data_IF_393277168795
#
_entry.id   IF_393277168795
#
_cell.length_a   1.000
_cell.length_b   1.000
_cell.length_c   1.000
_cell.angle_alpha   90.00
_cell.angle_beta   90.00
_cell.angle_gamma   90.00
#
_symmetry.space_group_name_H-M   'P 1'
#
loop_
_entity.id
_entity.type
_entity.pdbx_description
1 polymer ?
#
# COMPACT_ATOMS: atom_id res chain seq x y z
N UNK A 1 2.05 -17.05 -33.80
CA UNK A 1 3.09 -16.03 -33.11
C UNK A 1 2.33 -16.07 -31.75
N UNK A 2 2.73 -17.09 -30.71
CA UNK A 2 2.13 -16.92 -29.32
C UNK A 2 1.77 -15.86 -28.52
N UNK A 3 0.74 -15.89 -28.16
CA UNK A 3 0.13 -14.99 -26.91
C UNK A 3 1.07 -15.20 -25.83
N UNK A 4 1.80 -13.71 -25.30
CA UNK A 4 2.83 -14.31 -24.04
C UNK A 4 1.17 -13.46 -22.90
N UNK A 5 0.35 -13.00 -22.99
CA UNK A 5 -0.48 -12.58 -22.08
C UNK A 5 -0.77 -13.46 -20.88
N UNK A 6 -0.57 -14.85 -20.48
CA UNK A 6 -0.73 -15.63 -19.56
C UNK A 6 0.33 -16.08 -18.45
N UNK A 7 1.39 -15.16 -18.63
CA UNK A 7 2.57 -15.40 -16.94
C UNK A 7 1.76 -14.41 -16.29
N UNK A 8 0.74 -14.99 -14.98
CA UNK A 8 0.48 -14.71 -14.14
C UNK A 8 2.02 -12.85 -13.69
N UNK A 9 1.23 -11.64 -14.37
CA UNK A 9 2.37 -10.87 -13.83
C UNK A 9 2.86 -11.23 -12.03
N UNK A 10 3.93 -11.52 -11.61
CA UNK A 10 4.03 -11.40 -10.27
C UNK A 10 3.61 -10.43 -9.38
N UNK A 11 3.78 -9.01 -9.38
CA UNK A 11 2.70 -8.40 -8.44
C UNK A 11 0.94 -8.75 -8.66
N UNK A 12 0.82 -9.79 -9.17
CA UNK A 12 -0.55 -9.93 -9.16
C UNK A 12 -0.70 -11.12 -8.07
N UNK A 13 0.17 -11.65 -8.05
CA UNK A 13 0.28 -13.39 -7.57
C UNK A 13 0.54 -13.37 -5.90
N UNK A 14 1.71 -11.89 -5.62
CA UNK A 14 1.60 -11.17 -4.08
C UNK A 14 0.39 -10.72 -3.84
N UNK A 15 -0.60 -10.02 -4.92
CA UNK A 15 -1.48 -9.54 -4.25
C UNK A 15 -2.31 -10.72 -4.10
N UNK A 16 -2.37 -11.69 -4.28
CA UNK A 16 -3.29 -12.93 -3.49
C UNK A 16 -2.57 -13.91 -2.52
N UNK A 17 -1.43 -13.57 -2.78
CA UNK A 17 -0.37 -14.01 -1.52
C UNK A 17 -0.81 -13.12 -0.08
N UNK A 18 -0.65 -11.71 -0.38
CA UNK A 18 -1.04 -10.64 0.55
C UNK A 18 -2.01 -10.35 1.52
N UNK A 19 -3.41 -10.51 0.10
CA UNK A 19 -5.24 -10.34 0.80
C UNK A 19 -6.06 -11.44 0.79
N UNK A 20 -4.80 -12.86 0.33
CA UNK A 20 -5.90 -13.95 0.50
C UNK A 20 -6.32 -14.02 1.86
N UNK A 21 -6.13 -13.75 2.92
CA UNK A 21 -6.07 -13.94 4.47
C UNK A 21 -6.98 -12.75 4.97
N UNK A 22 -6.85 -11.50 3.99
CA UNK A 22 -6.94 -10.40 4.85
C UNK A 22 -9.15 -9.97 4.73
N UNK A 23 -9.56 -9.19 5.48
CA UNK A 23 -10.99 -9.25 5.35
C UNK A 23 -11.59 -8.20 4.19
N UNK A 24 -12.08 -8.65 3.69
CA UNK A 24 -12.99 -8.01 2.60
C UNK A 24 -12.98 -6.47 2.95
N UNK A 25 -12.64 -5.64 1.73
CA UNK A 25 -12.38 -4.34 1.93
C UNK A 25 -10.70 -4.33 1.97
N UNK A 26 -9.68 -5.07 2.52
CA UNK A 26 -8.22 -4.90 2.41
C UNK A 26 -7.79 -4.66 1.01
N UNK A 27 -7.01 -3.45 1.07
CA UNK A 27 -5.91 -3.65 -0.52
C UNK A 27 -4.91 -2.85 0.00
N UNK A 28 -4.50 -2.91 -1.86
CA UNK A 28 -3.21 -2.35 -1.81
C UNK A 28 -2.99 -1.87 -3.11
N UNK A 29 -2.07 -0.51 -3.47
CA UNK A 29 -2.04 -0.41 -4.98
C UNK A 29 -0.67 -0.73 -4.52
N UNK A 30 -0.49 -0.94 -6.15
CA UNK A 30 0.83 -1.56 -6.62
C UNK A 30 1.20 -1.24 -8.20
N UNK A 31 2.20 -0.96 -8.65
CA UNK A 31 2.47 -0.94 -9.69
C UNK A 31 2.20 -1.43 -11.26
N UNK A 32 1.43 -0.71 -12.32
CA UNK A 32 0.33 -1.51 -13.09
C UNK A 32 1.72 -2.67 -14.17
N UNK A 33 1.28 -3.96 -13.73
CA UNK A 33 2.03 -4.97 -14.69
C UNK A 33 1.90 -4.84 -16.39
N UNK A 34 0.66 -4.01 -16.67
CA UNK A 34 -0.09 -4.23 -18.03
C UNK A 34 0.07 -2.63 -18.45
N UNK A 35 0.64 -1.23 -17.93
CA UNK A 35 0.83 -0.33 -18.15
C UNK A 35 1.97 0.69 -17.42
N UNK A 36 2.92 0.48 -18.24
CA UNK A 36 3.80 1.48 -17.75
C UNK A 36 3.77 2.70 -17.12
N UNK A 37 3.96 3.28 -15.62
CA UNK A 37 3.40 4.57 -15.40
C UNK A 37 2.17 5.18 -14.97
N UNK A 38 1.49 3.74 -14.66
CA UNK A 38 0.10 3.65 -14.21
C UNK A 38 -0.01 3.06 -12.51
N UNK A 39 -0.56 2.74 -12.01
CA UNK A 39 -0.80 2.18 -10.01
C UNK A 39 -2.11 1.33 -10.32
N UNK A 40 -2.08 -0.19 -10.14
CA UNK A 40 -3.22 -0.69 -9.48
C UNK A 40 -3.65 -1.06 -8.51
N UNK A 41 -5.07 -0.73 -7.99
CA UNK A 41 -5.50 -0.75 -7.03
C UNK A 41 -5.84 -2.46 -7.08
N UNK A 42 -5.37 -3.30 -5.84
CA UNK A 42 -5.62 -5.22 -5.70
C UNK A 42 -6.61 -4.94 -4.41
N UNK A 43 -8.09 -5.39 -4.45
CA UNK A 43 -9.44 -4.99 -3.79
C UNK A 43 -9.77 -6.41 -3.07
N UNK A 44 -9.79 -7.05 -2.01
CA UNK A 44 -10.48 -7.95 -1.71
C UNK A 44 -11.86 -7.76 -1.30
N UNK A 45 -12.25 -8.69 -2.33
CA UNK A 45 -13.47 -8.66 -2.60
C UNK A 45 -14.38 -10.00 -1.92
N UNK A 46 -15.76 -9.77 -1.61
CA UNK A 46 -16.63 -11.09 -1.70
C UNK A 46 -16.51 -12.59 -2.65
N UNK A 47 -16.15 -13.91 -2.25
CA UNK A 47 -16.05 -14.74 -3.08
C UNK A 47 -17.10 -15.46 -4.27
N UNK A 48 -18.10 -14.99 -4.00
CA UNK A 48 -19.43 -14.35 -4.85
C UNK A 48 -19.52 -13.35 -6.02
N UNK A 49 -18.76 -12.34 -5.79
CA UNK A 49 -19.00 -11.83 -6.83
C UNK A 49 -17.36 -11.54 -7.62
N UNK A 50 -16.16 -12.27 -7.17
CA UNK A 50 -15.03 -12.60 -7.62
C UNK A 50 -14.38 -13.97 -7.05
N UNK A 51 -13.96 -14.88 -8.33
CA UNK A 51 -13.59 -16.54 -8.04
C UNK A 51 -12.58 -16.14 -6.80
N UNK A 52 -11.57 -15.46 -7.83
CA UNK A 52 -10.50 -15.15 -7.12
C UNK A 52 -10.26 -14.32 -5.32
N UNK A 53 -11.35 -14.14 -5.31
CA UNK A 53 -11.49 -13.04 -3.99
C UNK A 53 -10.63 -11.93 -4.30
N UNK A 54 -10.28 -11.80 -5.30
CA UNK A 54 -9.75 -10.63 -5.41
C UNK A 54 -10.34 -9.68 -6.65
N UNK A 55 -10.53 -8.48 -6.91
CA UNK A 55 -10.88 -7.59 -8.00
C UNK A 55 -9.52 -6.86 -7.79
N UNK A 56 -8.91 -6.14 -9.50
CA UNK A 56 -8.26 -5.23 -9.66
C UNK A 56 -8.68 -4.32 -10.60
N UNK A 57 -7.71 -3.14 -10.19
CA UNK A 57 -8.49 -1.69 -10.90
C UNK A 57 -7.57 -0.86 -11.19
N UNK A 58 -7.46 0.11 -12.66
CA UNK A 58 -6.06 0.37 -13.27
C UNK A 58 -6.55 2.05 -12.33
N UNK A 59 -5.73 2.11 -11.92
CA UNK A 59 -5.38 3.60 -11.15
C UNK A 59 -4.68 4.72 -12.36
N UNK A 60 -5.36 5.71 -13.15
CA UNK A 60 -4.69 6.24 -14.38
C UNK A 60 -4.35 7.44 -13.71
N UNK A 61 -3.17 8.15 -14.11
CA UNK A 61 -2.64 9.62 -14.01
C UNK A 61 -3.42 10.24 -15.06
N UNK A 62 -3.42 11.43 -14.56
CA UNK A 62 -4.31 12.39 -15.43
C UNK A 62 -3.61 14.07 -15.47
N UNK A 63 -4.29 14.95 -16.33
CA UNK A 63 -3.99 16.38 -15.93
C UNK A 63 -4.31 16.86 -14.68
N UNK A 64 -4.94 16.53 -14.28
CA UNK A 64 -6.21 16.93 -13.13
C UNK A 64 -5.65 16.15 -11.66
N UNK A 65 -5.20 14.76 -11.67
CA UNK A 65 -5.00 14.07 -10.68
C UNK A 65 -4.93 12.47 -11.42
N UNK A 66 -5.69 11.68 -10.06
CA UNK A 66 -5.87 10.32 -10.53
C UNK A 66 -7.36 10.02 -10.53
N UNK A 67 -7.30 9.21 -11.13
CA UNK A 67 -8.96 8.44 -11.19
C UNK A 67 -8.61 6.59 -11.36
N UNK A 68 -10.02 6.15 -10.99
CA UNK A 68 -9.88 4.59 -11.54
C UNK A 68 -10.42 4.64 -12.79
N UNK A 69 -9.74 3.67 -13.66
CA UNK A 69 -9.92 3.49 -15.16
C UNK A 69 -11.72 3.22 -14.96
N UNK A 70 -12.40 4.07 -15.62
CA UNK A 70 -14.42 3.33 -15.69
C UNK A 70 -14.68 4.62 -14.97
N UNK A 71 -14.06 5.32 -13.47
CA UNK A 71 -15.16 6.16 -12.68
C UNK A 71 -14.80 7.43 -13.27
N UNK A 72 -15.58 8.17 -13.21
CA UNK A 72 -15.60 9.55 -13.76
C UNK A 72 -15.22 10.24 -12.61
N UNK A 73 -15.20 10.34 -11.12
CA UNK A 73 -14.35 11.31 -10.25
C UNK A 73 -12.50 11.33 -10.23
N UNK A 74 -12.19 12.23 -10.05
CA UNK A 74 -10.79 12.55 -10.62
C UNK A 74 -10.29 12.94 -9.08
N UNK A 75 -9.25 13.09 -8.53
CA UNK A 75 -8.79 12.98 -7.38
C UNK A 75 -7.12 13.50 -7.28
N UNK A 76 -7.00 14.90 -6.50
CA UNK A 76 -5.15 15.47 -6.78
C UNK A 76 -4.50 14.33 -6.39
N UNK A 77 -4.76 14.18 -5.61
CA UNK A 77 -3.76 12.50 -5.16
C UNK A 77 -3.87 11.26 -5.10
N UNK A 78 -3.49 9.92 -4.97
CA UNK A 78 -3.49 9.12 -4.51
C UNK A 78 -4.05 8.48 -3.04
N UNK A 79 -3.86 9.12 -2.58
CA UNK A 79 -4.35 9.03 -1.02
C UNK A 79 -5.76 9.81 -0.84
N UNK A 80 -6.18 10.91 -1.89
CA UNK A 80 -7.30 11.60 -1.59
C UNK A 80 -8.66 10.52 -2.23
N UNK A 81 -8.23 9.98 -3.21
CA UNK A 81 -9.16 8.97 -4.02
C UNK A 81 -9.11 7.43 -3.13
N UNK A 82 -8.16 7.17 -2.35
CA UNK A 82 -8.21 5.84 -1.04
C UNK A 82 -9.33 6.48 -0.52
N UNK A 83 -9.36 7.46 0.54
CA UNK A 83 -9.71 8.01 1.61
C UNK A 83 -11.18 8.30 1.01
N UNK A 84 -11.60 9.08 -0.19
CA UNK A 84 -12.59 9.26 -0.55
C UNK A 84 -13.58 7.38 -0.37
N UNK A 85 -12.98 6.40 -1.44
CA UNK A 85 -13.24 5.28 -1.47
C UNK A 85 -13.12 4.49 -0.23
N UNK A 86 -13.18 4.22 0.77
CA UNK A 86 -12.50 4.23 1.78
C UNK A 86 -14.72 4.04 2.84
N UNK A 87 -15.15 5.30 2.36
CA UNK A 87 -16.31 6.01 3.23
C UNK A 87 -17.38 5.54 1.61
N UNK A 88 -17.34 5.96 0.48
CA UNK A 88 -18.10 5.76 -0.28
C UNK A 88 -17.61 4.91 -1.84
N UNK A 89 -18.12 3.71 -1.47
CA UNK A 89 -17.72 3.08 -2.65
C UNK A 89 -17.42 3.05 -4.11
N UNK A 90 -18.90 3.93 -4.75
CA UNK A 90 -19.36 4.20 -5.87
C UNK A 90 -19.86 2.23 -6.41
N UNK A 91 -18.50 2.68 -7.24
CA UNK A 91 -18.58 1.32 -8.66
C UNK A 91 -17.38 0.36 -7.85
N UNK A 92 -16.94 0.37 -6.62
CA UNK A 92 -16.85 -0.76 -5.83
C UNK A 92 -17.07 -1.42 -4.99
N UNK A 93 -17.39 -3.06 -5.28
CA UNK A 93 -18.24 -4.04 -4.66
C UNK A 93 -18.31 -3.93 -2.87
N UNK A 94 -16.85 -2.89 -2.48
CA UNK A 94 -17.26 -2.41 -1.46
C UNK A 94 -15.85 -1.46 -0.91
N UNK A 95 -16.51 -0.29 0.46
CA UNK A 95 -15.34 0.49 0.31
C UNK A 95 -14.08 -0.60 1.18
N UNK A 96 -13.35 0.86 0.56
CA UNK A 96 -11.35 0.03 0.84
C UNK A 96 -11.36 0.56 2.65
N UNK A 97 -11.40 -0.95 3.36
CA UNK A 97 -10.38 -0.69 4.78
C UNK A 97 -8.95 -0.03 4.75
N UNK A 98 -9.02 1.23 5.69
CA UNK A 98 -8.01 1.31 5.97
C UNK A 98 -6.87 0.82 7.09
N UNK A 99 -7.60 0.41 7.87
CA UNK A 99 -6.94 -0.77 8.86
C UNK A 99 -5.65 -1.23 8.76
N UNK A 100 -5.42 -1.22 7.43
CA UNK A 100 -3.70 -2.18 7.33
C UNK A 100 -3.51 -1.00 6.10
N UNK A 101 -3.49 0.23 5.98
CA UNK A 101 -3.03 0.89 4.54
C UNK A 101 -1.52 1.76 5.23
N UNK A 102 -0.66 0.35 4.87
CA UNK A 102 0.92 0.43 5.18
C UNK A 102 0.91 1.58 4.19
N UNK A 103 1.61 2.50 3.88
CA UNK A 103 1.74 3.57 3.06
C UNK A 103 3.51 3.28 2.65
N UNK A 104 4.05 2.00 3.50
CA UNK A 104 5.06 1.66 2.84
C UNK A 104 6.13 1.79 1.59
N UNK A 105 4.97 1.52 0.80
CA UNK A 105 5.11 1.21 -0.81
C UNK A 105 5.11 3.00 -1.35
N UNK A 106 5.22 3.64 -0.69
CA UNK A 106 5.54 5.05 -1.02
C UNK A 106 6.83 5.52 -0.36
N UNK A 107 8.17 4.98 -0.06
CA UNK A 107 9.55 5.53 -0.28
C UNK A 107 10.20 4.34 -0.89
N UNK A 108 9.59 4.70 -2.26
CA UNK A 108 10.51 5.33 -3.14
C UNK A 108 10.61 6.39 -4.59
N UNK A 109 10.99 7.22 -3.60
CA UNK A 109 10.94 8.99 -3.64
C UNK A 109 11.33 9.81 -2.40
N UNK A 110 12.20 9.52 -2.51
CA UNK A 110 12.98 11.26 -1.02
C UNK A 110 12.98 10.69 0.14
N UNK A 111 14.06 10.54 0.95
CA UNK A 111 14.47 10.26 2.04
C UNK A 111 14.46 8.76 2.40
N UNK A 112 15.80 8.30 2.00
CA UNK A 112 16.07 7.14 2.76
C UNK A 112 16.38 7.21 4.57
N UNK A 113 16.61 8.83 4.54
CA UNK A 113 17.35 8.83 6.38
C UNK A 113 16.02 8.99 7.29
N UNK A 114 15.49 8.43 8.02
CA UNK A 114 14.81 9.06 9.34
C UNK A 114 14.08 7.75 9.86
N UNK A 115 14.55 6.66 10.61
CA UNK A 115 13.72 6.00 11.15
C UNK A 115 14.78 6.30 12.87
N UNK A 116 15.46 7.42 13.51
CA UNK A 116 15.88 7.34 14.80
C UNK A 116 15.12 6.56 15.66
N UNK A 117 14.51 6.07 16.50
CA UNK A 117 13.95 5.51 16.85
C UNK A 117 14.00 4.25 17.67
N UNK A 118 15.78 4.44 18.57
CA UNK A 118 16.13 3.00 19.66
C UNK A 118 16.95 3.56 20.42
N UNK A 119 17.73 4.88 20.20
CA UNK A 119 18.44 5.68 21.12
C UNK A 119 17.79 6.28 22.63
N UNK A 120 17.18 5.46 23.64
CA UNK A 120 16.91 6.47 24.24
C UNK A 120 18.28 7.04 25.00
N UNK A 121 18.10 8.67 25.31
CA UNK A 121 19.71 9.33 25.83
C UNK A 121 19.73 9.05 27.40
N UNK A 122 18.81 8.49 28.07
CA UNK A 122 18.76 8.14 29.40
C UNK A 122 19.51 7.14 29.90
N UNK A 123 19.69 6.17 29.28
CA UNK A 123 20.50 4.87 29.17
C UNK A 123 21.84 5.09 29.23
N UNK A 124 21.68 5.54 28.35
CA UNK A 124 23.67 5.84 28.12
C UNK A 124 24.68 6.45 29.36
N UNK A 125 23.24 7.57 29.76
CA UNK A 125 24.19 8.56 30.76
C UNK A 125 24.22 7.89 32.03
N UNK A 126 23.03 6.76 32.42
CA UNK A 126 23.33 5.67 33.85
C UNK A 126 24.35 5.29 33.28
N UNK A 127 24.27 4.72 32.27
CA UNK A 127 25.95 3.27 32.01
C UNK A 127 26.97 3.90 32.48
N UNK A 128 27.25 5.53 31.77
CA UNK A 128 27.90 6.50 31.86
C UNK A 128 28.71 6.14 33.64
N UNK A 129 27.44 7.16 33.99
CA UNK A 129 27.67 7.39 35.99
C UNK A 129 28.19 6.14 36.97
N UNK A 130 27.54 5.05 36.06
CA UNK A 130 27.81 3.74 37.03
C UNK A 130 29.13 3.48 36.32
N UNK A 131 29.56 3.52 35.52
CA UNK A 131 31.14 3.65 34.94
C UNK A 131 32.28 3.91 35.71
N UNK A 132 31.74 5.09 35.73
CA UNK A 132 32.97 6.45 36.45
C UNK A 132 33.04 6.39 37.94
N UNK A 133 31.54 5.63 38.51
CA UNK A 133 31.98 5.27 40.39
C UNK A 133 32.62 3.86 40.26
N UNK A 134 32.89 3.10 39.24
CA UNK A 134 33.60 2.17 39.51
C UNK A 134 34.71 1.94 39.07
N UNK A 135 35.28 3.12 38.43
CA UNK A 135 37.01 3.43 38.14
C UNK A 135 37.73 4.72 39.58
N UNK A 136 36.65 5.03 40.31
CA UNK A 136 37.43 5.79 41.62
C UNK A 136 37.50 5.02 43.01
N UNK A 137 37.63 3.76 42.58
CA UNK A 137 38.72 3.51 43.66
C UNK A 137 39.67 3.05 43.65
#
# INVERSE_FOLDING_TARGET
MHDASAVGAPHKEIALEVLGQEPIGSFLVRQSSTKPGCFALSLRVPRSLQPSGIAHYLIMHTNRGYKIKGFTKEFSTLTSLITHHSVMPELLPCPLSLYRYNSTFRKHGSAEDMVDIDEDPDYTLLSDFRKMMADAV
#
